data_IF_890553629005
#
_entry.id   IF_890553629005
#
_cell.length_a   1.000
_cell.length_b   1.000
_cell.length_c   1.000
_cell.angle_alpha   90.00
_cell.angle_beta   90.00
_cell.angle_gamma   90.00
#
_symmetry.space_group_name_H-M   'P 1'
#
loop_
_entity.id
_entity.type
_entity.pdbx_description
1 polymer ?
#
# COMPACT_ATOMS: atom_id res chain seq x y z
N UNK A 1 -0.93 -2.27 -3.78
CA UNK A 1 -0.83 -0.85 -4.57
C UNK A 1 0.03 -0.19 -4.49
N UNK A 2 0.19 1.16 -5.41
CA UNK A 2 1.24 1.51 -5.52
C UNK A 2 1.06 3.28 -5.73
N UNK A 3 1.98 3.81 -4.87
CA UNK A 3 2.02 5.05 -4.48
C UNK A 3 2.71 5.82 -5.45
N UNK A 4 2.71 7.05 -6.17
CA UNK A 4 3.85 7.63 -6.65
C UNK A 4 3.54 8.78 -5.74
N UNK A 5 5.03 9.28 -4.97
CA UNK A 5 4.75 10.61 -4.29
C UNK A 5 4.98 12.46 -5.56
N UNK A 6 4.21 12.83 -5.22
CA UNK A 6 4.01 14.31 -6.02
C UNK A 6 5.58 15.18 -5.54
N UNK A 7 6.20 14.72 -4.29
CA UNK A 7 7.65 15.19 -3.92
C UNK A 7 8.28 13.95 -3.51
N UNK A 8 9.43 13.99 -3.49
CA UNK A 8 10.26 12.98 -3.28
C UNK A 8 10.28 13.10 -1.81
N UNK A 9 10.31 11.78 -1.27
CA UNK A 9 10.37 11.35 0.44
C UNK A 9 11.87 10.87 0.98
N UNK A 10 12.34 11.63 2.02
CA UNK A 10 13.75 11.19 2.17
C UNK A 10 13.67 10.70 3.51
N UNK A 11 14.15 9.45 3.44
CA UNK A 11 14.40 8.56 5.04
C UNK A 11 14.93 8.36 5.42
N UNK A 12 14.81 7.90 6.86
CA UNK A 12 16.19 7.76 7.81
C UNK A 12 17.32 7.67 7.50
N UNK A 13 17.34 6.58 6.13
CA UNK A 13 18.65 6.00 5.80
C UNK A 13 19.44 6.69 4.65
N UNK A 14 18.54 8.68 4.98
CA UNK A 14 19.60 9.01 4.01
C UNK A 14 18.59 9.25 2.41
N UNK A 15 18.75 7.97 1.78
CA UNK A 15 17.90 8.14 0.52
C UNK A 15 16.65 8.41 0.25
N UNK A 16 16.87 9.15 -0.66
CA UNK A 16 15.73 9.73 -1.30
C UNK A 16 14.73 8.92 -2.41
N UNK A 17 13.50 8.56 -2.12
CA UNK A 17 12.36 7.47 -2.50
C UNK A 17 11.36 8.20 -3.41
N UNK A 18 10.85 7.69 -4.53
CA UNK A 18 9.95 8.75 -5.49
C UNK A 18 8.41 7.44 -5.55
N UNK A 19 8.26 6.38 -4.85
CA UNK A 19 6.91 5.66 -4.56
C UNK A 19 7.34 4.67 -3.93
N UNK A 20 6.22 3.80 -3.63
CA UNK A 20 5.37 3.26 -2.59
C UNK A 20 4.58 1.59 -2.82
N UNK A 21 5.03 1.08 -2.56
CA UNK A 21 4.49 -0.61 -2.84
C UNK A 21 3.70 -0.28 -1.36
N UNK A 22 2.88 -0.89 -1.11
CA UNK A 22 1.97 -1.31 -0.21
C UNK A 22 1.17 -2.40 -0.55
N UNK A 23 1.67 -3.82 -0.04
CA UNK A 23 1.24 -5.20 -0.54
C UNK A 23 -0.51 -4.93 0.99
N UNK A 24 -1.85 -5.42 0.38
CA UNK A 24 -2.85 -5.47 0.36
C UNK A 24 -3.69 -7.02 0.24
N UNK A 25 -4.07 -7.66 1.81
CA UNK A 25 -4.97 -8.95 1.03
C UNK A 25 -6.18 -7.81 1.56
N UNK A 26 -6.98 -8.74 0.88
CA UNK A 26 -8.53 -8.08 0.63
C UNK A 26 -9.41 -9.93 1.11
N UNK A 27 -10.47 -9.68 2.27
CA UNK A 27 -11.11 -10.50 2.32
C UNK A 27 -12.95 -9.71 1.87
N UNK A 28 -13.48 -10.11 0.65
CA UNK A 28 -14.29 -9.22 0.02
C UNK A 28 -15.38 -10.49 0.63
N UNK A 29 -15.76 -11.54 0.99
CA UNK A 29 -16.75 -11.90 1.94
C UNK A 29 -17.37 -11.05 2.88
N UNK A 30 -16.16 -10.54 3.93
CA UNK A 30 -16.43 -10.02 5.25
C UNK A 30 -16.19 -8.37 4.68
N UNK A 31 -15.66 -8.17 3.96
CA UNK A 31 -15.94 -6.87 3.34
C UNK A 31 -14.67 -6.30 4.55
N UNK A 32 -13.37 -6.89 4.13
CA UNK A 32 -12.42 -6.49 5.36
C UNK A 32 -10.94 -6.23 4.63
N UNK A 33 -9.84 -5.31 5.02
CA UNK A 33 -8.70 -5.32 4.19
C UNK A 33 -7.71 -5.62 5.32
N UNK A 34 -6.48 -5.84 4.95
CA UNK A 34 -5.51 -5.74 5.71
C UNK A 34 -4.15 -5.24 4.83
N UNK A 35 -3.59 -4.22 5.57
CA UNK A 35 -2.34 -3.69 5.16
C UNK A 35 -0.87 -4.86 5.47
N UNK A 36 -0.37 -5.79 5.01
CA UNK A 36 0.59 -6.64 5.36
C UNK A 36 2.17 -6.35 5.46
N UNK A 37 2.41 -5.22 3.79
CA UNK A 37 3.96 -4.80 4.10
C UNK A 37 3.72 -3.71 3.02
N UNK A 38 4.83 -2.88 3.62
CA UNK A 38 5.69 -1.48 2.69
C UNK A 38 6.71 -1.85 2.11
N UNK A 39 7.21 -1.21 1.02
CA UNK A 39 8.42 -0.93 -0.18
C UNK A 39 8.28 0.51 -0.08
N UNK A 40 9.77 0.69 0.09
CA UNK A 40 9.75 2.57 -1.36
C UNK A 40 10.55 1.78 -1.95
N UNK A 41 10.36 2.56 -3.11
CA UNK A 41 11.41 2.43 -4.36
C UNK A 41 11.91 3.89 -4.47
N UNK A 42 13.37 3.97 -4.92
CA UNK A 42 13.99 5.56 -5.87
C UNK A 42 13.28 5.69 -6.95
N UNK A 43 12.51 5.00 -7.66
CA UNK A 43 11.77 5.15 -8.85
C UNK A 43 10.43 5.57 -8.81
N UNK A 44 9.68 5.87 -9.51
CA UNK A 44 7.95 5.56 -10.03
C UNK A 44 7.91 4.26 -10.08
N UNK A 45 7.08 3.89 -9.95
CA UNK A 45 6.27 2.67 -10.01
C UNK A 45 6.68 1.14 -9.24
N UNK A 46 7.18 1.80 -7.89
CA UNK A 46 8.18 0.82 -6.71
C UNK A 46 9.39 0.07 -7.79
N UNK A 47 9.82 0.73 -8.45
CA UNK A 47 11.36 0.37 -9.66
C UNK A 47 12.33 1.23 -8.77
N UNK A 48 13.60 0.35 -9.26
CA UNK A 48 14.74 0.71 -8.96
C UNK A 48 14.86 -0.23 -7.31
N UNK A 49 16.00 1.11 -6.83
CA UNK A 49 16.64 -0.11 -5.38
C UNK A 49 15.26 0.12 -4.26
N UNK A 50 15.08 -0.64 -3.55
CA UNK A 50 13.91 -0.76 -2.82
C UNK A 50 14.48 -0.98 -1.35
N UNK A 51 13.57 -0.66 -0.20
CA UNK A 51 13.68 -0.86 1.11
C UNK A 51 12.44 -1.77 1.77
N UNK A 52 12.60 -2.51 2.01
CA UNK A 52 10.96 -3.00 2.98
C UNK A 52 11.39 -2.06 3.99
N UNK A 53 10.11 -1.75 4.54
CA UNK A 53 9.70 -0.41 5.86
C UNK A 53 9.20 -1.07 6.71
N UNK A 54 8.27 -2.16 6.39
CA UNK A 54 7.04 -2.16 7.48
C UNK A 54 6.94 -3.96 6.53
N UNK A 55 6.54 -4.60 7.50
CA UNK A 55 5.78 -6.24 7.36
C UNK A 55 5.04 -6.06 8.79
N UNK A 56 3.55 -5.46 8.60
CA UNK A 56 2.61 -5.60 10.06
C UNK A 56 2.44 -7.36 10.03
N UNK A 57 1.70 -7.65 11.50
CA UNK A 57 1.37 -8.72 11.55
C UNK A 57 -0.26 -8.37 10.89
N UNK A 58 -0.29 -9.66 10.17
CA UNK A 58 -2.03 -9.55 9.59
C UNK A 58 -2.73 -8.95 11.04
N UNK A 59 -3.46 -8.60 9.93
CA UNK A 59 -4.89 -7.73 11.19
C UNK A 59 -5.80 -7.33 10.37
N UNK A 60 -6.70 -7.77 9.95
CA UNK A 60 -8.31 -7.33 9.39
C UNK A 60 -8.77 -6.68 9.74
N UNK A 61 -9.12 -5.56 8.76
CA UNK A 61 -9.96 -3.70 9.12
C UNK A 61 -10.88 -3.67 8.54
N UNK A 62 -12.16 -3.53 8.94
CA UNK A 62 -13.46 -2.79 8.35
C UNK A 62 -12.76 -1.09 7.66
N UNK A 63 -12.73 -1.31 6.19
CA UNK A 63 -12.62 0.29 5.95
C UNK A 63 -13.78 1.24 6.24
N UNK A 64 -13.49 2.68 6.17
CA UNK A 64 -13.61 3.50 6.78
C UNK A 64 -14.73 4.11 5.31
N UNK A 65 -15.59 4.49 5.59
CA UNK A 65 -16.41 4.81 4.42
C UNK A 65 -15.63 6.26 3.25
N UNK A 66 -15.61 5.59 2.10
CA UNK A 66 -14.93 6.95 1.51
C UNK A 66 -13.61 6.98 1.50
N UNK A 67 -13.07 5.92 2.06
CA UNK A 67 -11.51 5.69 2.26
C UNK A 67 -10.88 5.12 1.00
N UNK A 68 -9.49 5.10 0.33
CA UNK A 68 -9.13 4.42 -0.75
C UNK A 68 -9.33 3.09 -0.27
N UNK A 69 -9.66 2.59 0.77
CA UNK A 69 -9.08 0.83 0.96
C UNK A 69 -11.13 1.07 0.62
N UNK A 70 -11.76 1.06 0.90
CA UNK A 70 -13.29 0.66 0.77
C UNK A 70 -13.18 1.16 -0.93
N UNK A 71 -12.51 1.99 -1.22
CA UNK A 71 -12.65 2.13 -2.80
C UNK A 71 -11.79 0.97 -3.48
N UNK A 72 -11.14 0.29 -3.40
CA UNK A 72 -9.94 -1.11 -3.25
C UNK A 72 -11.02 -2.19 -3.19
N UNK A 73 -11.65 -2.38 -2.38
CA UNK A 73 -12.38 -3.66 -2.10
C UNK A 73 -13.85 -3.14 -2.73
N UNK A 74 -14.78 -2.38 -3.37
CA UNK A 74 -15.55 -1.64 -4.12
C UNK A 74 -14.69 -2.33 -5.37
N UNK A 75 -13.69 -1.72 -6.27
CA UNK A 75 -13.36 -2.41 -7.55
C UNK A 75 -12.90 -3.24 -7.27
N UNK A 76 -11.92 -4.21 -6.36
CA UNK A 76 -11.36 -6.11 -6.84
C UNK A 76 -12.46 -6.82 -6.41
N UNK A 77 -13.33 -6.51 -5.92
CA UNK A 77 -14.38 -7.35 -5.44
C UNK A 77 -15.93 -6.92 -5.94
N UNK A 78 -16.26 -6.26 -6.62
CA UNK A 78 -17.43 -6.79 -7.22
C UNK A 78 -16.97 -6.37 -8.61
N UNK A 79 -15.95 -6.16 -9.49
CA UNK A 79 -15.80 -6.30 -10.77
C UNK A 79 -15.18 -7.97 -10.88
N UNK A 80 -15.04 -9.06 -9.87
CA UNK A 80 -14.53 -10.27 -10.06
C UNK A 80 -15.83 -11.05 -8.97
#
# INVERSE_FOLDING_TARGET
MVLNFDTPQKLNNGKVYRSMGVGVELDCHAWQYAVISTTAATDIWVNGKGVALYNSPRKMEKPDQGSMEESLLKNHCITR
#
